data_IF_435485619102
#
_entry.id   IF_435485619102
#
_cell.length_a   1.000
_cell.length_b   1.000
_cell.length_c   1.000
_cell.angle_alpha   90.00
_cell.angle_beta   90.00
_cell.angle_gamma   90.00
#
_symmetry.space_group_name_H-M   'P 1'
#
loop_
_entity.id
_entity.type
_entity.pdbx_description
1 polymer ?
#
# COMPACT_ATOMS: atom_id res chain seq x y z
N UNK A 1 -2.66 -15.35 10.18
CA UNK A 1 -2.06 -14.39 9.58
C UNK A 1 -0.82 -15.77 9.16
N UNK A 2 -0.02 -16.25 10.58
CA UNK A 2 1.07 -17.18 9.64
C UNK A 2 0.95 -18.45 9.26
N UNK A 3 -0.61 -18.85 10.04
CA UNK A 3 -1.15 -19.89 9.49
C UNK A 3 -1.75 -20.06 8.31
N UNK A 4 -2.17 -18.87 7.76
CA UNK A 4 -3.01 -18.89 6.42
C UNK A 4 -2.28 -18.60 5.21
N UNK A 5 -0.61 -17.78 5.64
CA UNK A 5 0.35 -17.46 4.89
C UNK A 5 2.12 -17.83 5.13
N UNK A 6 1.91 -19.52 5.04
CA UNK A 6 3.05 -20.52 5.65
C UNK A 6 4.65 -19.97 4.78
N UNK A 7 4.53 -19.39 3.81
CA UNK A 7 5.70 -18.81 2.85
C UNK A 7 6.30 -17.30 3.22
N UNK A 8 5.36 -16.60 4.11
CA UNK A 8 5.64 -15.27 4.70
C UNK A 8 6.83 -15.75 5.39
N UNK A 9 7.66 -14.36 5.71
CA UNK A 9 8.54 -13.98 6.57
C UNK A 9 8.21 -12.64 7.65
N UNK A 10 7.47 -13.05 8.82
CA UNK A 10 6.64 -12.40 9.19
C UNK A 10 8.27 -11.49 10.57
N UNK A 11 7.99 -10.49 10.64
CA UNK A 11 8.60 -9.24 11.95
C UNK A 11 7.48 -8.78 12.33
N UNK A 12 7.56 -8.86 13.93
CA UNK A 12 6.83 -8.40 14.86
C UNK A 12 7.16 -7.08 15.51
N UNK A 13 6.82 -6.11 16.05
CA UNK A 13 7.40 -5.35 16.82
C UNK A 13 6.26 -4.92 17.99
N UNK A 14 6.82 -4.47 19.09
CA UNK A 14 5.90 -3.79 20.05
C UNK A 14 6.71 -3.06 20.96
N UNK A 15 5.78 -1.87 21.43
CA UNK A 15 6.53 -0.80 22.43
C UNK A 15 7.03 -1.95 24.02
N UNK A 16 6.40 -3.35 24.03
CA UNK A 16 6.81 -3.85 25.41
C UNK A 16 6.95 -5.69 24.75
N UNK A 17 7.65 -6.63 25.14
CA UNK A 17 7.69 -8.00 25.02
C UNK A 17 6.21 -8.62 25.00
N UNK A 18 5.44 -8.88 24.20
CA UNK A 18 4.21 -9.21 24.21
C UNK A 18 4.11 -10.63 23.41
N UNK A 19 5.32 -11.41 23.42
CA UNK A 19 5.30 -12.45 22.71
C UNK A 19 4.59 -13.54 23.54
N UNK A 20 3.80 -14.77 22.81
CA UNK A 20 3.55 -15.80 23.68
C UNK A 20 4.78 -16.82 24.01
N UNK A 21 5.40 -16.57 24.65
CA UNK A 21 6.17 -17.92 25.21
C UNK A 21 6.09 -19.20 24.69
N UNK A 22 5.47 -19.88 24.84
CA UNK A 22 4.27 -20.84 24.67
C UNK A 22 4.24 -21.38 23.11
N UNK A 23 4.02 -19.99 22.00
CA UNK A 23 3.68 -20.63 20.91
C UNK A 23 4.96 -20.19 20.28
N UNK A 24 6.19 -20.79 20.28
CA UNK A 24 7.19 -20.76 19.18
C UNK A 24 6.72 -20.47 17.86
N UNK A 25 6.80 -19.85 17.06
CA UNK A 25 6.38 -19.73 15.76
C UNK A 25 7.70 -19.64 15.07
N UNK A 26 8.53 -20.34 14.42
CA UNK A 26 9.67 -20.14 13.90
C UNK A 26 9.79 -19.41 12.33
N UNK A 27 9.01 -18.40 11.85
CA UNK A 27 8.97 -17.82 10.84
C UNK A 27 8.21 -16.41 11.31
N UNK A 28 8.07 -16.49 12.29
CA UNK A 28 7.86 -14.62 13.09
C UNK A 28 9.54 -14.07 14.29
N UNK A 29 10.05 -13.49 13.60
CA UNK A 29 11.27 -12.81 14.61
C UNK A 29 10.21 -11.64 15.40
N UNK A 30 10.54 -11.02 16.23
CA UNK A 30 9.78 -9.83 17.28
C UNK A 30 11.17 -8.68 17.62
N UNK A 31 10.70 -7.67 17.53
CA UNK A 31 11.76 -6.56 18.13
C UNK A 31 11.16 -5.43 18.99
N UNK A 32 11.22 -5.04 19.87
CA UNK A 32 10.89 -4.30 20.78
C UNK A 32 11.25 -2.63 19.80
N UNK A 33 10.22 -1.74 19.61
CA UNK A 33 10.28 -0.71 19.15
C UNK A 33 9.18 -0.12 19.07
N UNK A 34 8.93 1.52 19.46
CA UNK A 34 8.48 2.59 19.32
C UNK A 34 7.89 2.93 18.09
N UNK A 35 6.89 2.96 17.44
CA UNK A 35 6.30 3.62 16.13
C UNK A 35 6.27 4.91 16.08
N UNK A 36 6.08 5.41 17.49
CA UNK A 36 6.54 7.03 17.53
C UNK A 36 7.84 7.85 18.07
N UNK A 37 9.07 6.66 17.61
CA UNK A 37 10.00 6.96 18.16
C UNK A 37 10.72 6.96 17.21
N UNK A 38 10.37 6.15 16.22
CA UNK A 38 11.25 5.29 14.79
C UNK A 38 11.21 3.66 15.16
N UNK A 39 11.25 2.67 14.00
CA UNK A 39 11.15 1.31 14.42
C UNK A 39 12.50 1.14 14.09
N UNK A 40 12.87 -0.22 14.39
CA UNK A 40 14.21 -0.03 14.14
C UNK A 40 14.65 -1.64 12.64
N UNK A 41 13.86 -0.77 12.07
CA UNK A 41 13.81 -1.30 10.07
C UNK A 41 14.41 -0.06 9.51
N UNK A 42 15.27 -0.62 8.70
CA UNK A 42 15.77 0.24 7.37
C UNK A 42 14.40 0.92 6.51
N UNK A 43 14.66 1.95 5.78
CA UNK A 43 13.90 2.45 4.83
C UNK A 43 13.04 1.56 4.12
N UNK A 44 11.86 0.87 3.49
CA UNK A 44 11.48 0.40 2.47
C UNK A 44 11.98 -1.31 2.86
N UNK A 45 11.81 -1.90 4.10
CA UNK A 45 12.14 -3.16 4.58
C UNK A 45 10.97 -3.84 4.29
N UNK A 46 9.72 -3.70 4.31
CA UNK A 46 8.66 -4.77 4.16
C UNK A 46 7.76 -4.07 2.66
N UNK A 47 7.12 -5.59 2.10
CA UNK A 47 6.61 -5.43 1.13
C UNK A 47 5.04 -5.23 1.76
N UNK A 48 4.65 -5.38 2.95
CA UNK A 48 3.42 -5.08 4.10
C UNK A 48 3.85 -4.87 4.79
N UNK A 49 2.96 -3.80 5.50
CA UNK A 49 2.93 -3.89 7.14
C UNK A 49 1.47 -3.99 7.25
N UNK A 50 1.33 -4.82 8.93
CA UNK A 50 -0.07 -4.75 9.16
C UNK A 50 -0.40 -4.18 10.46
N UNK A 51 -1.03 -2.86 10.76
CA UNK A 51 -1.33 -2.66 12.45
C UNK A 51 -2.88 -2.98 12.66
N UNK A 52 -2.62 -3.28 13.73
CA UNK A 52 -4.03 -3.78 14.14
C UNK A 52 -4.38 -3.27 16.14
N UNK A 53 -5.33 -2.79 15.99
CA UNK A 53 -5.76 -2.09 17.25
C UNK A 53 -5.01 -1.07 17.62
N UNK A 54 -4.38 0.07 17.48
CA UNK A 54 -3.50 0.73 18.05
C UNK A 54 -4.47 2.15 18.31
N UNK A 55 -5.70 1.41 17.81
CA UNK A 55 -6.81 3.07 18.09
C UNK A 55 -7.35 3.57 19.15
N UNK A 56 -6.61 2.40 20.26
CA UNK A 56 -6.60 3.00 21.83
C UNK A 56 -4.96 3.43 22.40
N UNK A 57 -3.86 3.48 21.61
CA UNK A 57 -2.48 3.56 21.57
C UNK A 57 -2.23 4.53 21.56
N UNK A 58 -2.95 5.91 20.44
CA UNK A 58 -2.19 7.15 19.94
C UNK A 58 -3.08 8.20 20.31
N UNK A 59 -2.42 9.21 20.70
CA UNK A 59 -3.49 10.50 20.48
C UNK A 59 -4.13 10.87 19.34
N UNK A 60 -4.85 11.83 19.49
CA UNK A 60 -5.17 12.56 17.87
C UNK A 60 -3.88 12.66 17.29
N UNK A 61 -2.76 13.67 18.07
CA UNK A 61 -1.45 14.22 17.41
C UNK A 61 -0.37 13.17 17.11
N UNK A 62 -0.21 11.85 17.57
CA UNK A 62 0.79 11.50 17.30
C UNK A 62 0.14 10.32 16.11
N UNK A 63 -1.02 9.99 15.64
CA UNK A 63 -1.11 8.90 14.03
C UNK A 63 -0.56 10.08 13.10
N UNK A 64 0.12 11.18 12.52
CA UNK A 64 0.98 11.53 11.66
C UNK A 64 2.18 11.07 11.84
N UNK A 65 2.79 10.52 13.04
CA UNK A 65 4.09 10.24 12.80
C UNK A 65 4.15 8.73 13.14
N UNK A 66 3.14 7.70 13.72
CA UNK A 66 3.00 6.77 13.89
C UNK A 66 2.82 6.03 12.28
N UNK A 67 1.74 7.08 11.50
CA UNK A 67 1.40 6.56 9.79
C UNK A 67 2.41 6.69 9.15
N UNK A 68 3.67 8.03 8.87
CA UNK A 68 4.55 8.20 8.48
C UNK A 68 6.17 7.08 8.41
N UNK A 69 5.85 6.50 9.95
CA UNK A 69 6.73 5.70 10.03
C UNK A 69 6.85 4.16 10.10
N UNK A 70 4.93 4.09 9.55
CA UNK A 70 4.66 2.51 8.71
C UNK A 70 5.17 2.69 7.36
N UNK A 71 4.76 4.10 6.85
CA UNK A 71 5.14 4.05 5.20
C UNK A 71 6.83 4.06 4.78
N UNK A 72 7.42 4.79 6.15
CA UNK A 72 8.88 5.11 5.80
C UNK A 72 9.04 3.44 5.36
N UNK A 73 8.68 2.63 6.87
CA UNK A 73 9.41 1.07 6.40
C UNK A 73 8.74 0.19 5.30
N UNK A 74 7.87 0.29 4.75
CA UNK A 74 6.80 -0.16 3.25
C UNK A 74 7.61 -0.02 2.12
N UNK A 75 7.87 -0.76 0.99
CA UNK A 75 8.20 -0.53 0.33
C UNK A 75 6.89 0.20 -0.68
N UNK A 76 7.37 0.51 -1.80
CA UNK A 76 8.04 1.91 -2.85
C UNK A 76 7.15 2.24 -3.68
N UNK A 77 5.81 2.47 -3.74
CA UNK A 77 4.81 2.91 -4.54
C UNK A 77 4.51 4.64 -4.12
N UNK A 78 5.57 5.08 -2.77
CA UNK A 78 5.94 6.36 -2.64
C UNK A 78 7.16 6.56 -3.46
N UNK A 79 8.15 5.62 -2.94
CA UNK A 79 9.60 5.83 -3.97
C UNK A 79 9.20 6.19 -5.19
N UNK A 80 8.64 5.21 -6.00
CA UNK A 80 8.65 4.89 -7.23
C UNK A 80 7.65 6.44 -7.82
N UNK A 81 7.01 7.04 -7.26
CA UNK A 81 6.10 8.25 -7.57
C UNK A 81 6.88 9.12 -7.59
N UNK A 82 8.03 9.04 -6.38
CA UNK A 82 9.03 10.68 -5.72
C UNK A 82 9.94 10.81 -6.42
N UNK A 83 10.46 9.27 -7.62
CA UNK A 83 11.90 9.62 -8.20
C UNK A 83 11.08 9.92 -9.96
N UNK A 84 9.73 10.37 -9.92
CA UNK A 84 9.24 10.58 -11.54
C UNK A 84 8.67 12.15 -10.91
N UNK A 85 8.30 12.96 -9.92
CA UNK A 85 8.10 13.52 -9.75
C UNK A 85 6.83 14.47 -9.43
N UNK A 86 5.91 12.51 -9.01
CA UNK A 86 4.66 12.16 -8.74
C UNK A 86 4.29 12.51 -7.37
N UNK A 87 3.40 12.87 -7.01
CA UNK A 87 2.69 12.82 -5.51
C UNK A 87 1.80 12.01 -5.61
N UNK A 88 1.60 10.72 -4.76
CA UNK A 88 0.92 9.53 -5.15
C UNK A 88 -0.76 10.17 -4.19
N UNK A 89 -0.56 11.09 -3.65
CA UNK A 89 -1.54 11.58 -3.40
C UNK A 89 -2.67 12.76 -4.15
N UNK A 90 -2.05 12.75 -5.31
CA UNK A 90 -2.50 14.07 -6.25
C UNK A 90 -4.39 13.90 -6.04
N UNK A 91 -4.70 12.42 -6.59
CA UNK A 91 -6.31 12.21 -6.66
C UNK A 91 -6.90 13.22 -5.41
N UNK A 92 -6.73 13.67 -4.22
CA UNK A 92 -7.13 14.27 -3.51
C UNK A 92 -6.96 15.78 -3.33
N UNK A 93 -6.08 15.96 -4.19
CA UNK A 93 -5.89 17.52 -4.89
C UNK A 93 -6.77 17.85 -6.02
N UNK A 94 -6.57 16.92 -7.02
CA UNK A 94 -7.61 17.12 -8.11
C UNK A 94 -9.12 18.36 -8.17
N UNK A 95 -9.94 18.01 -7.04
CA UNK A 95 -10.77 18.69 -6.82
C UNK A 95 -10.44 20.38 -6.83
N UNK A 96 -9.15 20.75 -5.78
CA UNK A 96 -9.14 22.13 -5.70
C UNK A 96 -7.99 22.89 -7.06
N UNK A 97 -7.61 21.84 -7.68
CA UNK A 97 -6.89 22.32 -9.00
C UNK A 97 -7.76 22.23 -10.10
N UNK A 98 -9.08 21.47 -10.19
CA UNK A 98 -10.08 21.56 -11.20
C UNK A 98 -10.79 23.39 -10.82
N UNK A 99 -10.93 23.28 -9.69
CA UNK A 99 -11.72 24.57 -8.73
C UNK A 99 -11.09 25.75 -9.51
N UNK A 100 -9.62 26.20 -9.35
CA UNK A 100 -8.56 27.21 -9.65
C UNK A 100 -8.38 27.65 -11.13
N UNK A 101 -9.40 26.48 -11.50
CA UNK A 101 -9.24 26.94 -13.26
C UNK A 101 -9.59 27.53 -13.84
N UNK A 102 -9.36 28.66 -14.11
CA UNK A 102 -10.45 29.89 -14.79
C UNK A 102 -11.18 29.11 -16.32
N UNK A 103 -10.63 27.84 -16.86
CA UNK A 103 -10.98 27.11 -17.87
C UNK A 103 -11.90 25.81 -17.56
N UNK A 104 -12.11 25.69 -16.13
CA UNK A 104 -12.58 24.69 -15.57
C UNK A 104 -14.62 25.12 -15.01
N UNK A 105 -15.64 24.71 -15.02
CA UNK A 105 -16.64 25.15 -14.38
C UNK A 105 -17.25 23.69 -13.87
N UNK A 106 -17.49 22.68 -13.93
CA UNK A 106 -18.20 21.27 -13.05
C UNK A 106 -17.50 21.19 -12.28
N UNK A 107 -17.33 20.81 -11.53
CA UNK A 107 -16.44 20.10 -10.24
C UNK A 107 -17.22 19.04 -9.19
N UNK A 108 -18.16 17.70 -10.39
CA UNK A 108 -18.07 17.06 -9.36
C UNK A 108 -17.05 15.79 -8.83
N UNK A 109 -17.31 15.72 -7.41
CA UNK A 109 -16.05 14.44 -7.11
C UNK A 109 -17.06 13.29 -6.57
N UNK A 110 -16.58 12.29 -6.84
CA UNK A 110 -16.97 11.19 -6.60
C UNK A 110 -16.00 9.90 -5.54
N UNK A 111 -16.54 9.52 -4.62
CA UNK A 111 -15.41 8.22 -4.30
C UNK A 111 -15.77 7.27 -4.37
N UNK A 112 -15.24 6.12 -5.06
CA UNK A 112 -15.84 5.00 -5.05
C UNK A 112 -14.78 3.33 -4.52
N UNK A 113 -15.32 2.86 -4.55
CA UNK A 113 -14.48 1.34 -4.01
C UNK A 113 -15.23 0.55 -5.39
N UNK A 114 -14.00 -0.83 -5.52
CA UNK A 114 -14.65 -1.31 -6.37
C UNK A 114 -13.99 -2.93 -6.15
N UNK A 115 -15.30 -3.75 -5.44
CA UNK A 115 -14.47 -4.82 -5.47
C UNK A 115 -13.89 -5.53 -6.24
N UNK A 116 -12.76 -5.96 -6.40
CA UNK A 116 -11.86 -6.48 -7.36
C UNK A 116 -11.54 -7.75 -7.37
N UNK A 117 -12.64 -8.81 -6.57
CA UNK A 117 -12.85 -9.89 -7.41
C UNK A 117 -14.47 -10.05 -7.89
N UNK A 118 -15.42 -8.85 -7.42
CA UNK A 118 -16.24 -9.07 -8.40
C UNK A 118 -16.39 -9.40 -9.70
N UNK A 119 -16.25 -9.64 -10.65
CA UNK A 119 -15.78 -9.97 -11.88
C UNK A 119 -16.71 -8.68 -12.73
N UNK A 120 -17.16 -7.58 -12.16
CA UNK A 120 -17.68 -6.78 -13.05
C UNK A 120 -16.63 -5.87 -14.24
N UNK A 121 -16.72 -5.45 -14.90
CA UNK A 121 -15.65 -4.42 -15.90
C UNK A 121 -15.00 -3.58 -15.42
N UNK A 122 -15.55 -2.99 -14.63
CA UNK A 122 -14.32 -1.93 -14.06
C UNK A 122 -13.89 -2.68 -13.11
N UNK A 123 -13.71 -3.85 -11.92
CA UNK A 123 -13.05 -4.70 -11.92
C UNK A 123 -11.90 -5.51 -12.36
N UNK A 124 -12.38 -5.44 -13.88
CA UNK A 124 -11.34 -6.31 -14.54
C UNK A 124 -9.94 -5.44 -15.26
N UNK A 125 -10.87 -3.35 -15.56
CA UNK A 125 -10.06 -2.81 -15.74
C UNK A 125 -9.18 -2.40 -14.52
N UNK A 126 -9.96 -1.98 -13.48
CA UNK A 126 -8.69 -1.75 -12.36
C UNK A 126 -7.63 -3.01 -12.06
N UNK A 127 -8.02 -4.06 -12.05
CA UNK A 127 -6.82 -5.18 -11.81
C UNK A 127 -5.84 -5.46 -13.18
N UNK A 128 -6.36 -4.68 -14.03
CA UNK A 128 -5.23 -4.17 -15.62
C UNK A 128 -4.43 -2.85 -15.16
N UNK A 129 -5.13 -2.03 -14.96
CA UNK A 129 -4.62 -0.43 -14.03
C UNK A 129 -3.59 -0.83 -13.29
N UNK A 130 -3.83 -1.78 -12.17
CA UNK A 130 -2.64 -2.14 -11.02
C UNK A 130 -1.47 -3.07 -11.50
N UNK A 131 -1.74 -3.96 -12.42
CA UNK A 131 -0.69 -4.73 -13.07
C UNK A 131 0.37 -3.65 -13.69
N UNK A 132 -0.20 -2.91 -14.62
CA UNK A 132 0.46 -2.05 -15.30
C UNK A 132 1.20 -1.19 -14.82
N UNK A 133 0.52 -0.73 -13.73
CA UNK A 133 1.19 0.49 -12.89
C UNK A 133 2.05 -0.50 -11.90
N UNK A 134 2.56 -1.34 -11.62
CA UNK A 134 3.51 -2.19 -10.92
C UNK A 134 4.15 -2.50 -12.22
N UNK A 135 3.92 -2.87 -13.36
CA UNK A 135 4.93 -3.17 -14.47
C UNK A 135 5.80 -1.77 -14.70
N UNK A 136 5.35 -0.78 -14.23
CA UNK A 136 5.69 0.49 -15.19
C UNK A 136 6.84 0.66 -13.38
N UNK A 137 6.93 0.34 -12.68
CA UNK A 137 7.98 0.49 -11.07
C UNK A 137 9.08 -0.33 -11.00
N UNK A 138 8.78 -1.69 -12.10
CA UNK A 138 9.96 -2.58 -11.56
C UNK A 138 10.92 -1.65 -12.06
N UNK A 139 11.62 -0.76 -13.10
CA UNK A 139 12.97 -0.78 -12.65
C UNK A 139 13.93 0.27 -12.06
N UNK A 140 12.07 0.79 -11.19
CA UNK A 140 12.84 1.51 -9.99
C UNK A 140 12.53 0.28 -8.77
N UNK A 141 11.64 -0.66 -8.49
CA UNK A 141 11.66 -1.31 -7.49
C UNK A 141 11.67 -2.88 -7.71
N UNK A 142 11.93 -3.07 -8.73
CA UNK A 142 12.32 -4.34 -9.22
C UNK A 142 13.19 -5.15 -8.64
N UNK A 143 14.31 -4.75 -8.46
CA UNK A 143 15.75 -5.16 -7.51
C UNK A 143 15.30 -5.33 -6.14
N UNK A 144 14.64 -4.41 -5.79
CA UNK A 144 14.10 -4.60 -4.24
C UNK A 144 13.20 -5.18 -3.91
N UNK A 145 12.45 -5.57 -5.26
CA UNK A 145 11.80 -6.64 -4.49
C UNK A 145 11.81 -8.17 -4.97
N UNK A 146 13.03 -8.52 -5.16
CA UNK A 146 13.79 -9.95 -5.31
C UNK A 146 13.32 -9.83 -7.08
N UNK A 147 12.70 -9.27 -7.80
CA UNK A 147 12.51 -9.32 -9.18
C UNK A 147 13.55 -9.24 -10.58
N UNK A 148 14.45 -10.24 -9.91
CA UNK A 148 15.79 -9.80 -10.86
C UNK A 148 15.52 -10.72 -12.28
N UNK A 149 14.84 -11.95 -12.46
CA UNK A 149 14.43 -12.68 -13.91
C UNK A 149 13.44 -12.52 -14.33
N UNK A 150 12.98 -12.64 -15.58
CA UNK A 150 11.85 -12.20 -15.90
C UNK A 150 10.72 -13.58 -15.65
N UNK A 151 11.56 -14.52 -15.39
CA UNK A 151 10.66 -15.99 -14.70
C UNK A 151 10.16 -15.49 -13.30
N UNK A 152 10.71 -14.74 -12.58
CA UNK A 152 10.45 -14.26 -11.09
C UNK A 152 9.18 -12.90 -11.38
N UNK A 153 9.35 -11.90 -12.00
CA UNK A 153 8.41 -11.17 -12.54
C UNK A 153 7.30 -11.44 -13.34
N UNK A 154 6.87 -12.52 -14.06
CA UNK A 154 6.13 -13.60 -14.43
C UNK A 154 5.07 -14.65 -13.49
N UNK A 155 6.31 -14.64 -12.43
CA UNK A 155 5.71 -15.40 -11.43
C UNK A 155 4.83 -14.53 -10.47
N UNK A 156 5.27 -13.31 -10.09
CA UNK A 156 4.62 -12.22 -9.07
C UNK A 156 3.68 -11.44 -9.76
N UNK A 157 3.52 -11.20 -11.14
CA UNK A 157 2.25 -10.46 -11.88
C UNK A 157 1.11 -11.99 -12.01
N UNK A 158 0.96 -13.06 -11.70
CA UNK A 158 0.54 -14.26 -11.82
C UNK A 158 0.27 -14.05 -10.36
N UNK A 159 0.79 -14.14 -9.44
CA UNK A 159 0.13 -14.10 -7.74
C UNK A 159 -0.17 -12.76 -7.56
N UNK A 160 -0.06 -12.06 -7.91
CA UNK A 160 -0.61 -10.16 -7.85
C UNK A 160 -1.88 -10.48 -8.57
N UNK A 161 -1.88 -11.06 -9.71
CA UNK A 161 -3.70 -10.96 -10.24
C UNK A 161 -4.73 -12.35 -9.78
N UNK A 162 -3.98 -12.69 -9.12
CA UNK A 162 -4.59 -14.03 -7.98
C UNK A 162 -5.19 -13.40 -7.12
N UNK A 163 -3.97 -12.65 -6.28
CA UNK A 163 -4.49 -12.06 -5.06
C UNK A 163 -5.47 -11.06 -5.32
N UNK A 164 -5.36 -10.05 -6.54
CA UNK A 164 -6.71 -9.34 -6.20
C UNK A 164 -8.03 -9.89 -6.79
N UNK A 165 -8.32 -10.81 -7.67
CA UNK A 165 -8.96 -11.47 -8.04
C UNK A 165 -9.88 -12.64 -6.61
N UNK A 166 -8.71 -13.02 -5.81
CA UNK A 166 -9.32 -14.14 -5.05
C UNK A 166 -9.31 -13.81 -3.62
N UNK A 167 -9.16 -12.78 -3.18
CA UNK A 167 -9.53 -12.43 -1.91
C UNK A 167 -10.25 -11.07 -1.38
N UNK A 168 -10.40 -10.53 -0.73
CA UNK A 168 -10.94 -9.15 -0.61
C UNK A 168 -10.42 -8.25 -0.60
N UNK A 169 -9.86 -8.23 -1.43
CA UNK A 169 -9.32 -6.62 -2.52
C UNK A 169 -10.21 -5.37 -2.96
N UNK A 170 -9.97 -4.78 -2.57
CA UNK A 170 -10.71 -3.60 -2.51
C UNK A 170 -9.91 -2.25 -3.34
N UNK A 171 -10.31 -1.87 -4.39
CA UNK A 171 -9.57 -0.67 -4.95
C UNK A 171 -10.07 0.41 -4.64
N UNK A 172 -9.58 1.91 -4.06
CA UNK A 172 -10.63 3.18 -3.69
C UNK A 172 -10.29 3.82 -4.79
N UNK A 173 -10.82 4.80 -5.65
CA UNK A 173 -10.58 5.93 -6.59
C UNK A 173 -11.52 7.20 -5.78
N UNK A 174 -10.64 8.34 -6.07
CA UNK A 174 -11.37 9.57 -5.97
C UNK A 174 -10.99 9.81 -7.33
N UNK A 175 -12.81 10.30 -7.44
CA UNK A 175 -12.82 10.66 -9.55
C UNK A 175 -13.06 12.47 -9.49
N UNK A 176 -12.83 13.24 -10.10
CA UNK A 176 -13.20 14.83 -10.42
C UNK A 176 -13.04 14.65 -11.92
N UNK A 177 -15.08 14.98 -11.98
CA UNK A 177 -15.62 14.96 -13.54
C UNK A 177 -15.42 17.10 -13.85
N UNK A 178 -14.93 17.39 -14.61
CA UNK A 178 -14.91 18.55 -15.22
C UNK A 178 -15.36 18.71 -16.32
N UNK A 179 -15.75 20.33 -16.90
CA UNK A 179 -16.09 20.38 -18.26
C UNK A 179 -15.50 21.70 -18.20
N UNK A 180 -15.27 21.95 -20.11
CA UNK A 180 -14.78 23.07 -20.33
C UNK A 180 -15.64 23.98 -19.77
N UNK A 181 -15.24 25.40 -19.08
CA UNK A 181 -15.93 26.45 -19.21
C UNK A 181 -15.98 27.03 -20.32
#
# INVERSE_FOLDING_TARGET
MVSEYPNCTYEGCDIEDVTNKRLSLKQTNFRIGNVLQGLPYPDNSFDFVHMRLLILAFKVEEWPVAIDEILRVTKPVHAACQSRGQDPRIALKLKQMVSENKQARSVKTDYRSVDMASNTMAAKRFIWDWIETVKSMLPVVGSRMGLESQKDQAAYFRELQYGLTHSDAYTYMNAVVAVKA
#
